data_IF_006879958789
#
_entry.id   IF_006879958789
#
_cell.length_a   1.000
_cell.length_b   1.000
_cell.length_c   1.000
_cell.angle_alpha   90.00
_cell.angle_beta   90.00
_cell.angle_gamma   90.00
#
_symmetry.space_group_name_H-M   'P 1'
#
loop_
_entity.id
_entity.type
_entity.pdbx_description
1 polymer ?
#
# COMPACT_ATOMS: atom_id res chain seq x y z
N UNK A 1 8.55 -6.20 17.99
CA UNK A 1 8.83 -5.09 17.07
C UNK A 1 7.79 -4.54 16.20
N UNK A 2 7.49 -3.36 15.73
CA UNK A 2 7.01 -2.11 14.95
C UNK A 2 7.22 -2.08 13.74
N UNK A 3 6.78 -2.52 12.47
CA UNK A 3 6.36 -1.97 11.16
C UNK A 3 5.58 -0.42 10.80
N UNK A 4 6.66 0.03 9.87
CA UNK A 4 5.84 1.45 9.39
C UNK A 4 5.81 1.26 8.04
N UNK A 5 4.64 1.66 7.43
CA UNK A 5 5.02 1.69 5.71
C UNK A 5 4.36 2.91 5.45
N UNK A 6 5.10 3.71 4.93
CA UNK A 6 5.42 4.74 4.13
C UNK A 6 5.01 4.75 2.25
N UNK A 7 4.30 5.76 1.61
CA UNK A 7 4.47 5.46 0.25
C UNK A 7 5.51 6.38 -0.46
N UNK A 8 6.80 6.64 0.18
CA UNK A 8 7.49 7.11 -0.96
C UNK A 8 9.26 6.88 0.78
N UNK A 9 10.63 6.45 -0.10
CA UNK A 9 11.49 6.60 0.92
C UNK A 9 12.23 7.49 1.80
N UNK A 10 11.89 8.85 1.01
CA UNK A 10 12.14 10.13 2.05
C UNK A 10 11.68 9.94 3.02
N UNK A 11 9.64 9.94 2.71
CA UNK A 11 8.60 10.13 4.03
C UNK A 11 9.01 9.00 5.15
N UNK A 12 9.82 7.89 4.70
CA UNK A 12 10.41 6.57 5.51
C UNK A 12 11.53 6.87 6.49
N UNK A 13 12.75 7.56 5.77
CA UNK A 13 13.93 7.78 6.31
C UNK A 13 13.77 9.00 6.76
N UNK A 14 12.70 9.84 6.89
CA UNK A 14 12.50 11.00 7.88
C UNK A 14 11.29 10.86 9.05
N UNK A 15 10.68 9.62 8.74
CA UNK A 15 10.30 8.98 10.04
C UNK A 15 11.00 8.43 11.00
N UNK A 16 11.58 7.74 10.28
CA UNK A 16 12.93 7.28 10.85
C UNK A 16 13.60 7.66 11.75
N UNK A 17 14.30 8.86 10.69
CA UNK A 17 15.01 9.33 11.76
C UNK A 17 14.25 10.48 12.63
N UNK A 18 13.13 10.74 12.73
CA UNK A 18 12.64 11.66 14.11
C UNK A 18 12.57 10.41 15.14
N UNK A 19 11.93 8.74 14.72
CA UNK A 19 12.11 8.03 15.96
C UNK A 19 13.04 6.92 16.10
N UNK A 20 14.41 7.07 15.54
CA UNK A 20 15.31 6.36 16.09
C UNK A 20 15.47 5.08 15.37
N UNK A 21 15.01 4.75 14.12
CA UNK A 21 15.40 4.09 13.33
C UNK A 21 16.11 4.57 12.39
N UNK A 22 17.06 4.59 12.47
CA UNK A 22 18.80 5.48 11.92
C UNK A 22 19.27 4.21 11.09
N UNK A 23 19.20 2.76 11.09
CA UNK A 23 20.31 1.72 10.65
C UNK A 23 19.70 1.64 9.26
N UNK A 24 20.47 1.92 8.22
CA UNK A 24 19.78 1.90 6.95
C UNK A 24 19.63 0.44 6.58
N UNK A 25 19.16 -0.48 5.93
CA UNK A 25 19.04 -1.22 4.89
C UNK A 25 18.50 -1.14 3.99
N UNK A 26 18.72 -2.23 2.75
CA UNK A 26 18.82 -2.34 1.25
C UNK A 26 16.75 -1.71 1.40
N UNK A 27 15.68 -1.55 1.30
CA UNK A 27 14.35 -1.22 1.12
C UNK A 27 14.04 -1.06 2.82
N UNK A 28 14.40 -0.64 3.61
CA UNK A 28 13.89 -0.31 4.90
C UNK A 28 15.23 0.38 6.06
N UNK A 29 14.43 0.93 6.67
CA UNK A 29 15.46 1.61 7.68
C UNK A 29 14.93 1.24 9.26
N UNK A 30 16.00 0.73 10.22
CA UNK A 30 15.73 -0.11 11.17
C UNK A 30 16.32 0.81 12.93
N UNK A 31 16.05 0.07 13.94
CA UNK A 31 16.11 1.05 15.43
C UNK A 31 15.17 1.39 16.40
N UNK A 32 15.17 1.53 17.54
CA UNK A 32 15.00 1.75 18.89
C UNK A 32 13.30 1.33 18.54
N UNK A 33 13.65 -0.20 18.11
CA UNK A 33 12.08 -1.18 18.59
C UNK A 33 11.44 -1.01 17.22
N UNK A 34 11.68 -0.53 15.83
CA UNK A 34 10.83 -0.24 15.02
C UNK A 34 11.62 -0.63 13.20
N UNK A 35 10.91 -0.99 12.51
CA UNK A 35 11.57 -0.89 10.98
C UNK A 35 10.52 -0.61 10.07
N UNK A 36 11.51 1.00 9.27
CA UNK A 36 10.82 1.81 8.60
C UNK A 36 10.71 1.01 6.98
N UNK A 37 9.71 0.77 5.93
CA UNK A 37 9.80 0.23 4.92
C UNK A 37 8.76 1.22 4.20
N UNK A 38 9.06 1.46 2.60
CA UNK A 38 8.25 2.34 1.61
C UNK A 38 7.50 1.37 0.33
N UNK A 39 7.16 1.95 -0.18
CA UNK A 39 6.33 1.86 -1.22
C UNK A 39 7.15 2.74 -2.46
N UNK A 40 6.86 2.53 -3.70
CA UNK A 40 7.48 3.55 -4.85
C UNK A 40 6.18 3.86 -5.56
N UNK A 41 4.91 4.25 -4.60
CA UNK A 41 3.66 5.05 -5.07
C UNK A 41 2.78 3.17 -5.19
N UNK A 42 1.89 4.01 -6.45
CA UNK A 42 0.97 2.83 -6.30
C UNK A 42 2.24 1.56 -7.09
N UNK A 43 2.34 0.69 -6.23
CA UNK A 43 3.39 -0.99 -6.89
C UNK A 43 2.09 -2.01 -7.16
N UNK A 44 1.08 -1.83 -6.95
CA UNK A 44 -0.50 -3.03 -6.72
C UNK A 44 -1.30 -2.28 -7.53
N UNK A 45 -2.35 -2.77 -8.55
CA UNK A 45 -3.52 -2.33 -8.90
C UNK A 45 -4.16 -4.00 -8.83
N UNK A 46 -5.65 -3.26 -9.01
CA UNK A 46 -6.30 -4.51 -9.30
C UNK A 46 -6.09 -5.11 -11.07
N UNK A 47 -6.16 -6.62 -11.16
CA UNK A 47 -6.35 -7.19 -12.34
C UNK A 47 -7.33 -6.49 -13.66
N UNK A 48 -7.06 -6.33 -14.68
CA UNK A 48 -7.97 -5.45 -15.95
C UNK A 48 -8.66 -7.40 -16.43
N UNK A 49 -10.05 -6.77 -16.74
CA UNK A 49 -10.63 -8.24 -17.90
C UNK A 49 -9.85 -9.15 -17.95
N UNK A 50 -8.74 -8.34 -19.11
CA UNK A 50 -8.02 -9.64 -19.76
C UNK A 50 -7.35 -10.64 -18.71
N UNK A 51 -6.83 -9.90 -17.44
CA UNK A 51 -6.16 -11.15 -16.79
C UNK A 51 -7.25 -12.01 -15.92
N UNK A 52 -8.51 -12.12 -16.13
CA UNK A 52 -9.24 -12.96 -15.70
C UNK A 52 -9.71 -13.83 -16.76
N UNK A 53 -8.48 -13.92 -18.07
CA UNK A 53 -8.93 -15.00 -19.08
C UNK A 53 -9.84 -14.70 -20.19
N UNK A 54 -10.62 -13.34 -19.98
CA UNK A 54 -11.55 -12.97 -20.96
C UNK A 54 -10.74 -12.46 -22.03
N UNK A 55 -10.74 -13.05 -22.73
CA UNK A 55 -9.39 -12.53 -24.34
C UNK A 55 -10.38 -11.86 -25.19
N UNK A 56 -11.62 -11.17 -25.10
CA UNK A 56 -12.41 -10.06 -25.88
C UNK A 56 -13.58 -9.99 -24.95
N UNK A 57 -13.55 -8.52 -25.01
CA UNK A 57 -15.04 -8.22 -24.42
C UNK A 57 -15.32 -7.29 -25.14
N UNK A 58 -16.97 -8.03 -25.82
CA UNK A 58 -17.66 -7.22 -26.25
C UNK A 58 -18.30 -6.02 -26.04
N UNK A 59 -19.45 -5.26 -26.06
CA UNK A 59 -19.37 -3.87 -25.36
C UNK A 59 -20.95 -4.19 -24.38
N UNK A 60 -21.70 -5.72 -24.71
CA UNK A 60 -22.38 -6.35 -23.96
C UNK A 60 -21.97 -7.12 -22.75
N UNK A 61 -20.59 -7.41 -22.58
CA UNK A 61 -19.95 -7.84 -21.55
C UNK A 61 -19.94 -7.07 -20.23
N UNK A 62 -20.15 -5.60 -20.60
CA UNK A 62 -19.55 -4.82 -19.32
C UNK A 62 -21.04 -4.17 -18.52
N UNK A 63 -20.94 -4.34 -17.29
CA UNK A 63 -19.89 -3.84 -16.63
C UNK A 63 -19.25 -5.18 -16.24
N UNK A 64 -18.25 -5.49 -16.71
CA UNK A 64 -17.49 -6.77 -16.02
C UNK A 64 -17.08 -6.86 -14.61
N UNK A 65 -17.43 -7.49 -14.01
CA UNK A 65 -17.66 -7.99 -12.44
C UNK A 65 -16.98 -9.28 -12.14
N UNK A 66 -15.79 -9.70 -11.73
CA UNK A 66 -15.06 -10.29 -11.65
C UNK A 66 -15.98 -11.32 -9.83
N UNK A 67 -16.27 -12.78 -9.90
CA UNK A 67 -16.24 -12.76 -8.71
C UNK A 67 -15.29 -12.52 -7.56
N UNK A 68 -14.52 -12.58 -8.08
CA UNK A 68 -13.32 -11.83 -6.38
C UNK A 68 -12.16 -11.12 -7.57
N UNK A 69 -12.04 -9.75 -7.00
CA UNK A 69 -10.81 -9.02 -7.07
C UNK A 69 -9.45 -9.27 -6.79
N UNK A 70 -8.53 -9.48 -7.59
CA UNK A 70 -7.31 -9.93 -7.47
C UNK A 70 -6.02 -8.51 -7.41
N UNK A 71 -5.70 -8.38 -6.81
CA UNK A 71 -4.55 -7.55 -6.76
C UNK A 71 -3.21 -8.05 -7.75
N UNK A 72 -2.43 -7.11 -8.70
CA UNK A 72 -1.57 -7.51 -9.22
C UNK A 72 -0.24 -6.51 -9.08
N UNK A 73 0.98 -6.73 -9.08
CA UNK A 73 2.05 -5.62 -9.59
C UNK A 73 1.66 -4.99 -10.74
N UNK A 74 2.05 -4.02 -10.40
CA UNK A 74 2.40 -2.94 -11.58
C UNK A 74 3.00 -3.52 -12.78
N UNK A 75 2.76 -3.57 -13.74
CA UNK A 75 2.96 -3.96 -15.20
C UNK A 75 4.23 -2.55 -16.19
N UNK A 76 5.06 -2.68 -16.33
CA UNK A 76 5.58 -2.01 -17.25
C UNK A 76 5.82 -2.78 -18.55
N UNK A 77 5.56 -1.99 -19.36
CA UNK A 77 5.73 -2.55 -20.95
C UNK A 77 7.27 -2.34 -21.65
N UNK A 78 7.74 -3.16 -22.10
CA UNK A 78 8.58 -3.59 -22.61
C UNK A 78 8.37 -3.96 -24.13
N UNK A 79 9.93 -4.05 -24.77
CA UNK A 79 9.94 -4.74 -26.19
C UNK A 79 9.49 -6.14 -26.46
N UNK A 80 9.43 -6.87 -25.18
CA UNK A 80 8.65 -8.12 -25.33
C UNK A 80 7.44 -8.39 -24.45
N UNK A 81 6.79 -7.08 -24.75
CA UNK A 81 5.15 -7.51 -23.80
C UNK A 81 5.05 -6.80 -22.59
N UNK A 82 4.23 -6.89 -21.85
CA UNK A 82 3.88 -6.69 -20.56
C UNK A 82 4.61 -7.16 -19.28
N UNK A 83 5.16 -6.79 -18.70
CA UNK A 83 6.26 -7.23 -17.62
C UNK A 83 6.08 -6.57 -15.83
N UNK A 84 5.71 -7.59 -15.16
CA UNK A 84 5.69 -6.82 -13.82
C UNK A 84 7.24 -6.04 -13.46
N UNK A 85 6.70 -4.97 -13.10
CA UNK A 85 8.16 -3.72 -12.46
C UNK A 85 8.90 -4.71 -11.99
N UNK A 86 9.64 -4.72 -11.72
CA UNK A 86 11.19 -5.63 -10.85
C UNK A 86 11.03 -4.54 -9.92
N UNK A 87 11.33 -3.47 -9.65
CA UNK A 87 11.70 -2.47 -8.74
C UNK A 87 10.25 -2.75 -7.29
N UNK A 88 9.05 -2.77 -8.48
CA UNK A 88 8.30 -2.75 -7.05
C UNK A 88 7.82 -4.33 -6.88
N UNK A 89 8.41 -5.75 -7.54
CA UNK A 89 8.42 -7.07 -6.71
C UNK A 89 9.45 -7.08 -5.78
N UNK A 90 10.41 -6.73 -6.39
CA UNK A 90 11.55 -6.62 -5.20
C UNK A 90 11.43 -5.89 -3.38
N UNK A 91 10.91 -4.57 -3.98
CA UNK A 91 10.32 -4.09 -2.59
C UNK A 91 9.25 -4.76 -2.20
N UNK A 92 8.03 -5.29 -3.01
CA UNK A 92 7.14 -6.03 -1.92
C UNK A 92 7.69 -7.05 -1.18
N UNK A 93 8.89 -7.74 -1.55
CA UNK A 93 9.20 -8.83 -0.86
C UNK A 93 10.08 -8.42 0.22
N UNK A 94 10.82 -7.08 0.26
CA UNK A 94 11.34 -6.47 1.29
C UNK A 94 10.67 -6.62 2.39
N UNK A 95 9.10 -5.61 1.86
CA UNK A 95 7.86 -5.39 3.18
C UNK A 95 7.60 -6.54 3.67
N UNK A 96 7.11 -7.73 2.79
CA UNK A 96 7.03 -8.87 3.25
C UNK A 96 7.89 -9.00 4.42
N UNK A 97 9.24 -9.17 4.14
CA UNK A 97 10.04 -9.55 5.05
C UNK A 97 9.75 -8.75 6.63
N UNK A 98 9.90 -7.17 6.13
CA UNK A 98 9.75 -6.26 7.49
C UNK A 98 8.46 -6.69 8.06
N UNK A 99 7.03 -6.72 7.55
CA UNK A 99 5.92 -7.16 7.81
C UNK A 99 5.97 -8.50 9.01
N UNK A 100 6.72 -9.88 8.44
CA UNK A 100 6.78 -10.87 8.93
C UNK A 100 7.79 -11.12 10.55
N UNK A 101 8.43 -10.12 10.29
CA UNK A 101 9.76 -9.53 11.32
C UNK A 101 8.97 -8.99 12.45
N UNK A 102 7.53 -8.33 12.52
CA UNK A 102 7.02 -7.34 13.49
C UNK A 102 5.50 -8.04 13.81
N UNK A 103 5.82 -7.10 15.11
CA UNK A 103 4.11 -7.84 15.92
C UNK A 103 3.17 -7.18 15.62
N UNK A 104 2.74 -5.77 14.70
CA UNK A 104 2.70 -4.68 14.42
C UNK A 104 2.48 -3.97 13.62
N UNK A 105 1.78 -3.39 12.84
CA UNK A 105 2.66 -2.60 11.70
C UNK A 105 1.32 -1.51 11.71
N UNK A 106 2.10 -0.32 11.20
CA UNK A 106 1.44 0.88 11.22
C UNK A 106 1.14 1.42 10.40
N UNK A 107 0.70 2.23 9.02
CA UNK A 107 0.42 2.76 8.09
C UNK A 107 0.62 4.56 8.25
N UNK A 108 1.77 4.50 7.43
CA UNK A 108 2.06 6.15 7.85
C UNK A 108 2.31 6.14 6.18
N UNK A 109 1.19 5.92 5.33
CA UNK A 109 1.08 6.24 3.84
C UNK A 109 0.57 7.74 3.78
N UNK A 110 0.11 8.83 2.77
CA UNK A 110 -0.27 9.99 2.66
C UNK A 110 -1.62 10.32 3.41
N UNK A 111 -2.39 11.08 4.34
CA UNK A 111 -3.76 11.37 4.89
C UNK A 111 -4.39 11.51 3.32
N UNK A 112 -4.76 10.45 3.19
CA UNK A 112 -5.83 10.61 1.91
C UNK A 112 -6.17 9.19 1.39
N UNK A 113 -7.19 9.28 0.65
CA UNK A 113 -7.78 8.05 0.25
C UNK A 113 -7.11 7.22 -0.89
N UNK A 114 -5.99 7.93 -1.19
CA UNK A 114 -5.11 7.19 -2.42
C UNK A 114 -3.78 6.31 -1.11
N UNK A 115 -3.56 7.42 -0.34
CA UNK A 115 -2.74 6.49 0.61
C UNK A 115 -3.23 5.57 1.43
N UNK A 116 -4.34 5.55 2.08
CA UNK A 116 -5.27 4.55 2.68
C UNK A 116 -5.18 3.22 1.20
N UNK A 117 -5.57 3.71 -0.19
CA UNK A 117 -5.62 2.39 -1.07
C UNK A 117 -4.55 1.80 -0.92
N UNK A 118 -3.22 2.49 -1.20
CA UNK A 118 -1.88 1.88 -1.38
C UNK A 118 -1.80 1.39 -0.04
N UNK A 119 -1.97 1.38 1.26
CA UNK A 119 -1.45 0.63 2.27
C UNK A 119 -2.67 -1.09 2.37
N UNK A 120 -3.37 -0.66 2.29
CA UNK A 120 -4.46 -1.96 2.40
C UNK A 120 -4.33 -2.57 1.10
N UNK A 121 -4.13 -2.17 -0.42
CA UNK A 121 -3.44 -3.06 -1.11
C UNK A 121 -2.34 -4.08 -1.02
N UNK A 122 -0.96 -3.17 -0.44
CA UNK A 122 0.26 -4.08 -0.05
C UNK A 122 -0.32 -5.30 1.33
N UNK A 123 -1.19 -4.60 1.96
CA UNK A 123 -1.20 -5.07 3.29
C UNK A 123 -2.75 -6.68 2.99
N UNK A 124 -3.41 -6.64 1.82
CA UNK A 124 -3.98 -7.72 1.35
C UNK A 124 -3.22 -8.47 0.67
N UNK A 125 -2.29 -7.60 -0.50
CA UNK A 125 -1.84 -8.99 -1.08
C UNK A 125 -0.52 -9.45 -0.54
N UNK A 126 -0.42 -8.97 0.74
CA UNK A 126 1.00 -9.86 1.51
C UNK A 126 -0.11 -10.34 2.29
N UNK A 127 -1.28 -11.06 2.38
CA UNK A 127 -2.32 -11.52 3.07
C UNK A 127 -1.54 -11.49 4.72
N UNK A 128 -1.38 -10.33 5.22
CA UNK A 128 -0.99 -9.77 6.39
C UNK A 128 -2.46 -9.96 7.49
N UNK A 129 -1.68 -9.77 9.05
CA UNK A 129 -3.00 -10.58 9.93
C UNK A 129 -2.35 -9.90 11.33
N UNK A 130 -1.59 -9.08 11.11
CA UNK A 130 -1.19 -8.33 12.38
C UNK A 130 -2.07 -6.87 12.50
N UNK A 131 -1.95 -6.72 13.30
CA UNK A 131 -2.59 -5.55 14.41
C UNK A 131 -2.31 -4.29 13.67
N UNK A 132 -3.11 -3.71 12.68
CA UNK A 132 -2.71 -2.57 12.00
C UNK A 132 -3.27 -1.31 12.86
N UNK A 133 -2.29 -0.04 13.30
CA UNK A 133 -2.73 1.42 13.54
C UNK A 133 -2.08 2.40 12.44
N UNK A 134 -2.49 3.57 12.38
CA UNK A 134 -2.93 3.92 11.12
C UNK A 134 -2.34 5.68 11.74
N UNK A 135 -1.39 6.10 11.43
CA UNK A 135 -0.62 7.16 11.66
C UNK A 135 -1.00 8.03 10.79
N UNK A 136 -2.03 9.03 11.22
CA UNK A 136 -2.68 10.35 10.21
C UNK A 136 -1.80 11.66 10.80
N UNK A 137 -1.30 11.79 10.04
CA UNK A 137 -0.29 13.34 9.73
C UNK A 137 -0.39 14.26 8.47
N UNK A 138 -0.83 15.31 8.50
CA UNK A 138 -0.16 16.76 7.63
C UNK A 138 0.95 17.08 6.87
N UNK A 139 1.87 16.78 8.25
CA UNK A 139 3.42 17.54 8.30
C UNK A 139 4.17 16.51 8.71
N UNK A 140 5.40 16.60 8.07
CA UNK A 140 6.61 15.68 8.51
C UNK A 140 7.44 16.45 9.32
N UNK A 141 6.64 17.46 10.31
CA UNK A 141 8.23 18.02 11.14
C UNK A 141 8.05 17.10 12.92
N UNK A 142 9.29 16.98 13.20
CA UNK A 142 9.17 16.19 14.38
C UNK A 142 8.52 16.40 15.46
N UNK A 143 7.78 17.66 15.37
CA UNK A 143 6.61 17.58 16.93
C UNK A 143 5.11 17.19 16.07
N UNK A 144 4.95 16.84 14.67
CA UNK A 144 3.83 16.25 14.23
C UNK A 144 4.44 14.59 14.14
N UNK A 145 5.09 14.16 13.67
CA UNK A 145 5.64 12.81 14.26
C UNK A 145 5.55 12.27 15.04
N UNK A 146 6.01 13.06 15.98
CA UNK A 146 6.03 12.55 17.63
C UNK A 146 4.53 12.31 18.37
N UNK A 147 3.92 13.26 18.22
CA UNK A 147 2.64 13.72 18.50
C UNK A 147 1.72 12.73 17.65
N UNK A 148 1.81 12.49 16.55
CA UNK A 148 1.31 11.33 15.80
C UNK A 148 1.27 9.90 15.93
N UNK A 149 2.73 9.74 16.14
CA UNK A 149 2.67 8.20 17.09
C UNK A 149 2.27 8.10 18.54
N UNK A 150 2.27 9.16 18.89
CA UNK A 150 1.35 9.15 20.80
C UNK A 150 -0.10 8.71 20.48
N UNK A 151 -0.70 9.29 19.32
CA UNK A 151 -2.20 9.14 19.11
C UNK A 151 -2.43 8.50 17.91
N UNK A 152 -1.56 7.32 17.91
CA UNK A 152 -1.88 6.18 16.63
C UNK A 152 -3.73 5.39 16.32
N UNK A 153 -4.36 5.60 15.57
CA UNK A 153 -5.90 5.12 15.35
C UNK A 153 -6.18 3.95 14.90
N UNK A 154 -6.86 2.95 15.50
CA UNK A 154 -7.01 1.85 15.14
C UNK A 154 -7.58 2.28 13.42
N UNK A 155 -6.55 0.78 12.75
CA UNK A 155 -7.07 0.97 11.13
C UNK A 155 -8.67 1.08 10.47
N UNK A 156 -9.48 0.08 11.33
CA UNK A 156 -10.74 0.23 11.26
C UNK A 156 -11.28 1.94 11.37
N UNK A 157 -10.71 2.87 11.75
CA UNK A 157 -11.59 4.15 11.67
C UNK A 157 -11.49 4.66 10.57
N UNK A 158 -10.80 4.10 9.32
CA UNK A 158 -10.31 4.33 7.85
C UNK A 158 -10.75 3.70 7.24
N UNK A 159 -12.02 2.66 7.50
CA UNK A 159 -12.75 1.39 6.53
C UNK A 159 -13.38 2.30 5.42
N UNK A 160 -14.24 3.28 5.54
CA UNK A 160 -14.96 3.95 4.91
C UNK A 160 -14.16 4.90 3.77
N UNK A 161 -13.06 5.43 3.62
CA UNK A 161 -11.76 5.75 2.98
C UNK A 161 -11.26 4.51 1.80
N UNK A 162 -11.05 3.20 2.44
CA UNK A 162 -11.19 2.28 1.51
C UNK A 162 -11.75 1.34 0.81
N UNK A 163 -13.43 1.53 1.69
CA UNK A 163 -14.57 1.11 0.60
C UNK A 163 -14.18 1.50 -0.79
N UNK A 164 -13.69 0.06 -1.26
CA UNK A 164 -13.49 0.01 -2.85
C UNK A 164 -15.15 0.30 -3.32
N UNK A 165 -15.26 0.61 -4.72
CA UNK A 165 -16.43 1.14 -5.32
C UNK A 165 -17.46 -0.33 -5.33
N UNK A 166 -18.16 -1.02 -4.55
CA UNK A 166 -18.79 -2.00 -4.61
C UNK A 166 -19.54 -1.54 -6.27
N UNK A 167 -19.61 -3.17 -7.02
CA UNK A 167 -19.93 -3.27 -8.23
C UNK A 167 -21.14 -1.72 -8.50
N UNK A 168 -21.94 -1.66 -7.61
CA UNK A 168 -22.73 -0.77 -7.60
C UNK A 168 -21.99 0.92 -8.13
N UNK A 169 -20.87 1.28 -7.44
CA UNK A 169 -20.45 2.61 -7.75
C UNK A 169 -19.56 2.87 -8.96
N UNK A 170 -19.09 1.55 -9.43
CA UNK A 170 -18.49 1.23 -10.80
C UNK A 170 -19.46 1.67 -12.20
N UNK A 171 -20.82 1.63 -11.92
CA UNK A 171 -21.82 2.14 -12.83
C UNK A 171 -21.85 3.35 -12.90
N UNK A 172 -21.10 4.68 -12.64
CA UNK A 172 -21.32 5.52 -12.88
C UNK A 172 -20.20 6.16 -12.97
N UNK A 173 -18.98 5.35 -13.49
CA UNK A 173 -17.81 6.19 -13.66
C UNK A 173 -17.49 5.94 -15.33
N UNK A 174 -18.35 5.61 -16.17
CA UNK A 174 -18.19 5.67 -17.77
C UNK A 174 -19.25 6.28 -18.29
N UNK A 175 -19.51 7.80 -18.21
CA UNK A 175 -20.38 8.20 -18.21
C UNK A 175 -19.22 9.62 -19.55
N UNK A 176 -19.04 9.44 -20.87
CA UNK A 176 -18.15 10.44 -22.01
C UNK A 176 -16.98 10.19 -21.87
#
# INVERSE_FOLDING_TARGET
MIAILTDKPSVGKEIGRIIGATRVRNGYVEGNGYMVTWTFGNMLSLAMPKDYGTQKLERNDFPFIPSEFELMVRHTRTENGWIPEIDAVLQLKVIERVFQACDTIIAATDASRDGEMTFRYVYQYLNCTQPCFRLWISSLTDESVRKGMENLKPDSCYDSLFLLPTAATRRTGFSE
#
